data_IF_086539342114
#
_entry.id   IF_086539342114
#
_cell.length_a   1.000
_cell.length_b   1.000
_cell.length_c   1.000
_cell.angle_alpha   90.00
_cell.angle_beta   90.00
_cell.angle_gamma   90.00
#
_symmetry.space_group_name_H-M   'P 1'
#
loop_
_entity.id
_entity.type
_entity.pdbx_description
1 polymer ?
#
# COMPACT_ATOMS: atom_id res chain seq x y z
N UNK A 1 -5.01 20.46 -12.35
CA UNK A 1 -4.59 18.91 -11.52
C UNK A 1 -4.42 17.76 -13.08
N UNK A 2 -3.34 17.87 -13.36
CA UNK A 2 -3.29 17.00 -14.85
C UNK A 2 -3.78 15.36 -14.40
N UNK A 3 -4.10 14.50 -14.94
CA UNK A 3 -4.32 13.25 -14.94
C UNK A 3 -3.18 12.14 -14.34
N UNK A 4 -1.76 12.89 -14.65
CA UNK A 4 -0.33 12.01 -13.75
C UNK A 4 -0.02 12.15 -12.70
N UNK A 5 -1.18 12.96 -11.70
CA UNK A 5 -1.02 13.01 -10.27
C UNK A 5 -1.69 12.23 -9.48
N UNK A 6 -2.51 11.29 -10.51
CA UNK A 6 -3.64 10.45 -9.82
C UNK A 6 -3.26 9.34 -9.35
N UNK A 7 -2.57 8.23 -10.26
CA UNK A 7 -1.73 7.10 -10.27
C UNK A 7 -0.24 7.38 -9.89
N UNK A 8 -0.01 6.32 -9.39
CA UNK A 8 1.34 5.28 -8.71
C UNK A 8 1.43 4.03 -8.88
N UNK A 9 2.76 4.03 -9.51
CA UNK A 9 3.28 2.84 -9.90
C UNK A 9 3.91 2.26 -8.80
N UNK A 10 3.63 0.98 -8.55
CA UNK A 10 4.69 0.50 -7.13
C UNK A 10 5.49 -0.46 -7.51
N UNK A 11 6.98 0.25 -8.04
CA UNK A 11 7.74 -0.34 -8.53
C UNK A 11 8.54 -0.96 -6.84
N UNK A 12 9.48 -1.77 -7.03
CA UNK A 12 10.88 -2.31 -6.36
C UNK A 12 11.04 -1.12 -5.84
N UNK A 13 11.92 -0.45 -5.97
CA UNK A 13 12.11 1.17 -5.50
C UNK A 13 11.47 1.77 -4.53
N UNK A 14 10.40 1.93 -5.36
CA UNK A 14 9.01 2.82 -4.63
C UNK A 14 8.71 2.26 -3.32
N UNK A 15 8.75 0.82 -2.99
CA UNK A 15 8.30 0.40 -1.90
C UNK A 15 9.67 0.02 -1.23
N UNK A 16 10.62 0.05 -1.66
CA UNK A 16 11.93 0.10 -1.11
C UNK A 16 12.56 1.47 -0.17
N UNK A 17 12.12 2.79 -0.75
CA UNK A 17 12.25 3.73 -0.26
C UNK A 17 11.47 4.54 0.71
N UNK A 18 9.93 2.90 0.84
CA UNK A 18 9.39 3.59 2.11
C UNK A 18 9.04 2.60 3.23
N UNK A 19 10.41 2.15 3.14
CA UNK A 19 10.26 0.86 3.97
C UNK A 19 10.78 1.70 5.65
N UNK A 20 10.40 1.00 6.68
CA UNK A 20 10.81 2.08 7.76
C UNK A 20 12.23 1.86 8.32
N UNK A 21 12.95 2.36 8.66
CA UNK A 21 14.39 2.13 8.93
C UNK A 21 14.90 0.42 9.30
N UNK A 22 13.74 -0.15 10.29
CA UNK A 22 14.30 -1.21 10.64
C UNK A 22 13.74 -2.07 10.11
N UNK A 23 12.54 -2.00 9.26
CA UNK A 23 12.08 -3.13 8.21
C UNK A 23 13.09 -3.10 6.91
N UNK A 24 13.68 -1.73 6.50
CA UNK A 24 14.90 -2.17 5.45
C UNK A 24 15.99 -2.60 6.01
N UNK A 25 16.24 -2.59 7.28
CA UNK A 25 17.69 -3.35 7.52
C UNK A 25 17.14 -4.58 7.76
N UNK A 26 16.25 -5.60 7.88
CA UNK A 26 15.83 -6.76 8.71
C UNK A 26 15.65 -7.31 6.61
N UNK A 27 15.04 -6.99 6.26
CA UNK A 27 15.35 -7.02 4.72
C UNK A 27 16.47 -6.87 4.00
N UNK A 28 17.72 -6.14 4.01
CA UNK A 28 18.78 -6.54 3.64
C UNK A 28 19.34 -7.81 4.15
N UNK A 29 19.32 -8.02 5.75
CA UNK A 29 19.82 -8.84 6.06
C UNK A 29 19.01 -10.54 5.61
N UNK A 30 17.68 -10.06 5.14
CA UNK A 30 16.93 -11.55 4.70
C UNK A 30 17.43 -11.97 2.93
N UNK A 31 17.92 -11.05 2.21
CA UNK A 31 18.29 -11.26 1.09
C UNK A 31 20.07 -11.64 0.86
N UNK A 32 20.51 -11.27 2.13
CA UNK A 32 22.07 -11.36 2.24
C UNK A 32 21.92 -13.33 2.52
N UNK A 33 21.37 -13.35 3.31
CA UNK A 33 21.16 -14.76 3.23
C UNK A 33 20.65 -15.36 2.05
N UNK A 34 20.00 -15.16 1.12
CA UNK A 34 19.67 -15.57 -0.17
C UNK A 34 19.51 -14.34 -0.92
N UNK A 35 19.87 -14.48 -1.97
CA UNK A 35 19.91 -13.30 -2.60
C UNK A 35 18.24 -13.39 -3.88
N UNK A 36 18.12 -14.88 -3.86
CA UNK A 36 16.84 -14.79 -4.75
C UNK A 36 15.31 -14.43 -4.17
N UNK A 37 15.71 -13.52 -2.80
CA UNK A 37 14.65 -13.10 -2.33
C UNK A 37 14.28 -11.69 -2.58
N UNK A 38 15.29 -11.48 -3.26
CA UNK A 38 15.38 -10.06 -3.87
C UNK A 38 13.81 -9.20 -4.58
N UNK A 39 13.42 -10.26 -5.45
CA UNK A 39 12.21 -10.25 -6.29
C UNK A 39 10.89 -10.41 -5.42
N UNK A 40 10.95 -10.68 -3.60
CA UNK A 40 9.69 -10.51 -3.09
C UNK A 40 8.83 -9.17 -2.92
N UNK A 41 9.79 -8.38 -3.09
CA UNK A 41 8.77 -6.79 -3.06
C UNK A 41 8.48 -6.85 -4.20
N UNK A 42 9.04 -7.36 -5.59
CA UNK A 42 8.30 -7.40 -6.63
C UNK A 42 6.64 -7.88 -6.79
N UNK A 43 7.07 -9.23 -6.17
CA UNK A 43 5.90 -10.58 -6.10
C UNK A 43 4.51 -9.87 -5.24
N UNK A 44 5.01 -9.09 -3.81
CA UNK A 44 3.88 -8.64 -2.99
C UNK A 44 3.38 -7.11 -4.12
N UNK A 45 4.34 -6.36 -4.45
CA UNK A 45 3.65 -5.18 -5.31
C UNK A 45 2.93 -5.39 -6.29
N UNK A 46 3.06 -6.74 -7.24
CA UNK A 46 1.67 -7.27 -8.33
C UNK A 46 0.82 -8.00 -7.40
N UNK A 47 0.71 -8.49 -6.32
CA UNK A 47 -0.30 -9.62 -5.39
C UNK A 47 -1.24 -8.26 -5.24
N UNK A 48 -0.81 -7.65 -4.44
CA UNK A 48 -1.77 -5.94 -3.64
C UNK A 48 -1.99 -5.56 -5.20
N UNK A 49 -1.11 -4.99 -6.06
CA UNK A 49 -2.13 -3.80 -7.10
C UNK A 49 -2.92 -4.65 -7.85
N UNK A 50 -2.81 -6.07 -8.34
CA UNK A 50 -3.52 -6.48 -8.58
C UNK A 50 -5.07 -6.54 -8.07
N UNK A 51 -5.02 -7.07 -6.67
CA UNK A 51 -6.41 -6.89 -6.13
C UNK A 51 -6.93 -5.35 -5.70
N UNK A 52 -5.70 -4.47 -5.39
CA UNK A 52 -6.49 -3.15 -5.52
C UNK A 52 -7.33 -2.58 -7.56
N UNK A 53 -6.86 -3.00 -8.59
CA UNK A 53 -7.26 -3.22 -9.67
C UNK A 53 -8.32 -3.80 -9.77
N UNK A 54 -8.41 -4.88 -9.39
CA UNK A 54 -9.80 -5.80 -9.34
C UNK A 54 -11.11 -5.35 -8.89
N UNK A 55 -10.86 -4.71 -7.28
CA UNK A 55 -11.58 -3.78 -6.88
C UNK A 55 -12.30 -2.53 -7.48
N UNK A 56 -11.67 -1.96 -8.01
CA UNK A 56 -11.81 -0.83 -8.81
C UNK A 56 -12.71 -1.17 -10.27
N UNK A 57 -12.14 -2.39 -10.95
CA UNK A 57 -13.01 -3.26 -12.20
C UNK A 57 -14.33 -3.35 -11.35
N UNK A 58 -14.30 -4.05 -10.30
CA UNK A 58 -15.81 -4.52 -9.97
C UNK A 58 -17.21 -3.80 -9.69
N UNK A 59 -16.29 -2.14 -9.66
CA UNK A 59 -17.13 -1.05 -9.17
C UNK A 59 -17.48 -0.02 -10.50
N UNK A 60 -16.77 -0.66 -11.79
CA UNK A 60 -16.51 0.47 -12.83
C UNK A 60 -15.97 1.43 -12.71
N UNK A 61 -14.95 1.25 -12.19
CA UNK A 61 -14.31 2.14 -11.93
C UNK A 61 -12.99 2.46 -12.65
N UNK A 62 -12.45 3.83 -13.13
CA UNK A 62 -11.37 3.97 -14.34
C UNK A 62 -9.92 3.16 -13.61
N UNK A 63 -8.88 2.56 -14.17
CA UNK A 63 -8.15 2.35 -13.97
C UNK A 63 -7.22 2.52 -14.91
N UNK A 64 -5.70 2.45 -14.84
CA UNK A 64 -4.39 3.01 -15.49
C UNK A 64 -4.23 1.68 -16.29
N UNK A 65 -4.74 1.49 -17.70
CA UNK A 65 -4.51 0.43 -18.54
C UNK A 65 -2.94 0.71 -19.27
N UNK A 66 -2.02 1.46 -18.66
CA UNK A 66 -0.38 1.65 -19.09
C UNK A 66 0.48 0.89 -17.97
N UNK A 67 0.11 0.71 -17.27
CA UNK A 67 1.00 0.37 -16.09
C UNK A 67 0.08 -1.17 -15.01
N UNK A 68 0.25 -2.23 -15.18
CA UNK A 68 -0.75 -3.14 -14.31
C UNK A 68 -0.07 -2.83 -12.92
N UNK A 69 0.92 -2.37 -12.35
CA UNK A 69 1.29 -1.95 -11.05
C UNK A 69 0.71 -0.57 -10.27
N UNK A 70 -0.02 0.00 -11.75
CA UNK A 70 -0.56 1.23 -10.94
C UNK A 70 -1.72 0.94 -10.48
N UNK A 71 -1.69 1.97 -9.14
CA UNK A 71 -3.08 2.06 -8.62
C UNK A 71 -3.30 3.76 -7.82
N UNK A 72 -4.43 4.23 -8.06
CA UNK A 72 -4.53 5.78 -7.59
C UNK A 72 -4.10 6.02 -5.90
N UNK A 73 -3.82 6.84 -6.44
CA UNK A 73 -2.63 7.71 -4.99
C UNK A 73 -3.02 7.65 -3.47
N UNK A 74 -4.71 7.73 -3.58
CA UNK A 74 -5.71 7.50 -2.20
C UNK A 74 -5.45 5.83 -1.96
N UNK A 75 -5.26 4.79 -2.55
CA UNK A 75 -4.77 3.78 -2.32
C UNK A 75 -3.27 3.27 -1.68
N UNK A 76 -2.42 4.16 -2.44
CA UNK A 76 -1.06 3.64 -1.62
C UNK A 76 -0.48 3.57 -0.90
N UNK A 77 -1.01 4.56 0.53
CA UNK A 77 -0.58 3.63 1.96
C UNK A 77 -1.24 2.37 2.49
N UNK A 78 -2.67 2.16 1.84
CA UNK A 78 -2.68 0.91 2.53
C UNK A 78 -2.18 -0.10 1.26
N UNK A 79 -2.15 -0.12 0.06
CA UNK A 79 -1.20 -1.31 -0.36
C UNK A 79 0.19 -1.34 0.17
N UNK A 80 0.66 -0.19 0.61
CA UNK A 80 2.05 -0.67 1.30
C UNK A 80 1.81 -0.94 2.61
N UNK A 81 1.25 -1.02 3.57
CA UNK A 81 0.40 -1.43 4.39
C UNK A 81 0.41 -2.88 4.60
N UNK A 82 -0.16 -3.42 3.42
CA UNK A 82 -0.32 -4.60 3.12
C UNK A 82 0.98 -5.36 2.67
N UNK A 83 1.86 -4.50 1.59
CA UNK A 83 3.07 -5.54 1.15
C UNK A 83 3.63 -5.42 2.34
N UNK A 84 4.11 -4.76 3.39
CA UNK A 84 5.22 -4.18 4.67
C UNK A 84 4.84 -5.70 5.22
N UNK A 85 3.40 -6.02 5.36
CA UNK A 85 3.03 -7.07 6.19
C UNK A 85 3.33 -8.45 5.66
N UNK A 86 2.87 -8.51 4.43
CA UNK A 86 3.02 -9.88 3.92
C UNK A 86 4.60 -9.99 3.80
N UNK A 87 5.49 -9.29 3.86
CA UNK A 87 6.87 -9.31 3.58
C UNK A 87 7.64 -9.62 5.07
N UNK A 88 7.32 -8.98 5.92
CA UNK A 88 7.24 -9.80 7.00
C UNK A 88 7.06 -10.65 7.54
N UNK A 89 5.80 -11.58 6.98
CA UNK A 89 5.19 -12.58 7.24
C UNK A 89 6.69 -13.34 6.57
N UNK A 90 6.86 -13.29 5.16
CA UNK A 90 7.69 -13.92 4.34
C UNK A 90 9.41 -13.88 5.71
N UNK A 91 9.73 -12.86 6.01
CA UNK A 91 10.77 -12.78 6.86
C UNK A 91 10.56 -13.53 8.24
N UNK A 92 9.49 -14.29 8.49
CA UNK A 92 9.13 -14.71 10.22
C UNK A 92 9.56 -13.54 10.67
N UNK A 93 9.44 -12.50 10.63
CA UNK A 93 9.34 -11.29 11.65
C UNK A 93 7.97 -11.26 12.32
N UNK A 94 7.92 -11.33 13.73
CA UNK A 94 6.36 -11.28 14.38
C UNK A 94 6.08 -9.42 13.86
N UNK A 95 4.95 -9.08 13.84
CA UNK A 95 4.49 -7.97 13.62
C UNK A 95 4.20 -7.39 15.13
N UNK A 96 4.86 -6.35 15.26
CA UNK A 96 3.90 -5.17 16.36
C UNK A 96 2.48 -5.05 16.16
N UNK A 97 1.98 -5.24 17.66
CA UNK A 97 0.13 -4.98 17.17
C UNK A 97 -0.29 -3.61 16.58
N UNK A 98 0.54 -2.34 16.16
CA UNK A 98 0.09 -1.28 15.50
C UNK A 98 0.25 -1.48 13.81
N UNK A 99 1.36 -2.75 13.53
CA UNK A 99 1.42 -3.24 12.20
C UNK A 99 0.10 -3.86 11.99
N UNK A 100 -0.15 -4.83 12.40
CA UNK A 100 -1.25 -5.61 13.01
C UNK A 100 -2.45 -4.93 12.18
N UNK A 101 -2.61 -3.81 13.18
CA UNK A 101 -3.94 -2.36 13.14
C UNK A 101 -3.65 -2.03 11.67
N UNK A 102 -2.77 -1.48 11.75
CA UNK A 102 -2.57 -1.26 10.15
C UNK A 102 -2.84 -1.88 8.87
N UNK A 103 -2.26 -3.22 9.05
CA UNK A 103 -3.02 -4.33 7.83
C UNK A 103 -4.11 -4.48 7.95
N UNK A 104 -4.95 -4.41 8.98
CA UNK A 104 -6.53 -5.07 9.27
C UNK A 104 -7.28 -3.85 8.46
N UNK A 105 -7.14 -2.58 8.88
CA UNK A 105 -7.12 -1.09 8.36
C UNK A 105 -7.06 -1.47 6.77
N UNK A 106 -5.97 -1.59 6.18
CA UNK A 106 -5.85 -1.23 4.46
C UNK A 106 -6.48 -2.53 4.06
N UNK A 107 -7.08 -3.64 4.60
CA UNK A 107 -7.79 -4.68 4.50
C UNK A 107 -9.14 -4.56 4.24
N UNK A 108 -10.12 -3.82 5.27
CA UNK A 108 -10.68 -3.35 5.78
C UNK A 108 -11.73 -1.97 4.23
N UNK A 109 -10.36 -0.94 4.40
CA UNK A 109 -10.54 -0.29 3.09
C UNK A 109 -10.36 -0.98 1.66
N UNK A 110 -9.74 -1.94 1.60
CA UNK A 110 -9.97 -2.69 0.23
C UNK A 110 -11.07 -2.80 0.10
N UNK A 111 -12.04 -4.27 0.97
CA UNK A 111 -12.97 -4.66 0.94
C UNK A 111 -14.21 -3.18 1.19
N UNK A 112 -13.93 -2.19 1.24
CA UNK A 112 -14.95 -0.96 1.19
C UNK A 112 -14.75 -0.03 0.08
N UNK A 113 -13.48 -0.77 -1.04
CA UNK A 113 -13.60 0.13 -2.36
C UNK A 113 -14.55 -1.27 -2.85
N UNK A 114 -13.96 -2.54 -2.59
CA UNK A 114 -14.91 -3.60 -3.27
C UNK A 114 -16.25 -3.33 -3.22
N UNK A 115 -17.16 -3.29 -2.08
CA UNK A 115 -18.15 -3.32 -1.45
C UNK A 115 -18.78 -1.17 -2.15
N UNK A 116 -18.14 -0.80 -3.00
CA UNK A 116 -18.73 0.13 -3.31
C UNK A 116 -18.72 1.15 -2.37
N UNK A 117 -18.16 1.45 -1.03
CA UNK A 117 -18.21 2.20 -0.10
C UNK A 117 -17.67 3.29 -0.32
N UNK A 118 -16.50 3.03 -0.43
CA UNK A 118 -15.47 3.72 0.16
C UNK A 118 -15.20 4.29 -1.94
N UNK A 119 -14.94 5.55 -2.90
CA UNK A 119 -14.19 5.76 -3.92
C UNK A 119 -12.96 5.76 -3.74
N UNK A 120 -12.16 5.11 -4.35
CA UNK A 120 -10.59 5.54 -4.44
C UNK A 120 -10.40 7.01 -5.61
N UNK A 121 -10.52 8.00 -4.33
CA UNK A 121 -10.75 9.14 -4.77
C UNK A 121 -9.31 9.54 -5.74
N UNK A 122 -9.47 10.69 -6.11
CA UNK A 122 -8.46 12.04 -7.12
C UNK A 122 -7.91 12.98 -6.11
N UNK A 123 -8.26 12.83 -4.88
CA UNK A 123 -7.73 13.83 -4.22
C UNK A 123 -7.41 13.21 -2.72
N UNK A 124 -6.04 12.88 -2.44
CA UNK A 124 -5.38 12.50 -0.96
C UNK A 124 -5.84 13.78 -0.09
N UNK A 125 -7.37 13.57 0.51
CA UNK A 125 -7.26 14.52 2.12
C UNK A 125 -6.28 14.33 2.66
N UNK A 126 -5.12 14.66 2.75
CA UNK A 126 -4.44 15.46 4.30
C UNK A 126 -5.55 16.00 5.55
N UNK A 127 -6.20 14.50 6.11
CA UNK A 127 -7.16 15.27 6.79
C UNK A 127 -5.85 16.51 7.77
N UNK A 128 -6.54 17.29 7.56
CA UNK A 128 -5.59 18.80 8.75
C UNK A 128 -6.28 18.26 10.22
N UNK A 129 -5.54 17.74 10.84
CA UNK A 129 -6.64 17.74 12.31
C UNK A 129 -7.14 19.09 12.84
N UNK A 130 -8.43 19.53 12.77
CA UNK A 130 -8.96 20.59 12.87
C UNK A 130 -9.23 20.60 14.58
N UNK A 131 -8.44 21.02 15.71
CA UNK A 131 -8.33 20.67 16.68
C UNK A 131 -9.99 21.59 17.02
N UNK A 132 -10.97 21.40 17.29
CA UNK A 132 -11.78 22.65 17.94
C UNK A 132 -10.85 23.21 18.93
N UNK A 133 -10.53 24.25 19.33
CA UNK A 133 -10.18 24.73 20.61
C UNK A 133 -10.84 24.41 21.48
N UNK A 134 -10.54 23.66 23.01
CA UNK A 134 -10.45 24.21 24.17
C UNK A 134 -9.49 25.86 24.55
N UNK A 135 -9.73 26.62 24.23
CA UNK A 135 -9.84 28.08 24.97
C UNK A 135 -10.72 27.79 26.11
N UNK A 136 -9.77 27.58 27.73
CA UNK A 136 -10.66 28.00 28.58
C UNK A 136 -9.00 28.47 30.09
#
# INVERSE_FOLDING_TARGET
MDAEDYWTTLTSEYTRNRMSPQLAADFAAWIAEDWTREGRVADHNQMVTHEFRGALRSNNWLVDESSELSIPRSCVRHALSIVFFELRKDMGIAQTESENIAATRADIFLRNIWTGKVKASLVYHEQTPTFKGAAQ
#
